data_IF_558644082690
#
_entry.id   IF_558644082690
#
_cell.length_a   1.000
_cell.length_b   1.000
_cell.length_c   1.000
_cell.angle_alpha   90.00
_cell.angle_beta   90.00
_cell.angle_gamma   90.00
#
_symmetry.space_group_name_H-M   'P 1'
#
loop_
_entity.id
_entity.type
_entity.pdbx_description
1 polymer ?
#
# COMPACT_ATOMS: atom_id res chain seq x y z
N UNK A 1 -17.05 8.61 15.74
CA UNK A 1 -15.66 8.26 15.75
C UNK A 1 -15.74 8.11 14.72
N UNK A 2 -15.22 8.30 13.78
CA UNK A 2 -14.36 7.75 12.27
C UNK A 2 -13.10 7.57 12.93
N UNK A 3 -12.61 5.85 12.80
CA UNK A 3 -11.53 5.76 12.84
C UNK A 3 -10.82 5.96 11.64
N UNK A 4 -9.54 6.26 11.34
CA UNK A 4 -8.65 6.77 10.11
C UNK A 4 -8.51 5.47 9.84
N UNK A 5 -9.15 5.36 8.19
CA UNK A 5 -9.03 4.39 7.33
C UNK A 5 -7.57 3.71 7.54
N UNK A 6 -7.45 1.99 7.49
CA UNK A 6 -6.03 1.50 7.84
C UNK A 6 -5.74 0.75 6.08
N UNK A 7 -4.88 0.85 5.66
CA UNK A 7 -4.31 0.05 4.41
C UNK A 7 -3.02 -0.59 4.58
N UNK A 8 -3.36 -2.14 4.22
CA UNK A 8 -2.64 -2.91 4.06
C UNK A 8 -1.71 -3.06 3.41
N UNK A 9 0.00 -2.96 3.88
CA UNK A 9 1.14 -3.06 3.35
C UNK A 9 1.72 -4.51 3.27
N UNK A 10 2.16 -5.19 2.42
CA UNK A 10 2.69 -6.24 2.18
C UNK A 10 4.08 -6.59 1.67
N UNK A 11 4.85 -7.05 2.46
CA UNK A 11 6.47 -7.32 2.44
C UNK A 11 6.66 -9.16 1.79
N UNK A 12 6.76 -9.14 0.63
CA UNK A 12 6.93 -10.26 0.23
C UNK A 12 8.34 -11.37 0.34
N UNK A 13 9.39 -10.48 0.86
CA UNK A 13 10.51 -11.15 1.46
C UNK A 13 10.51 -11.32 3.03
N UNK A 14 9.94 -10.43 3.78
CA UNK A 14 10.08 -10.58 4.91
C UNK A 14 8.42 -11.48 5.38
N UNK A 15 7.68 -11.97 4.46
CA UNK A 15 6.34 -12.79 4.53
C UNK A 15 5.21 -11.80 5.47
N UNK A 16 5.58 -10.42 5.46
CA UNK A 16 5.01 -9.96 6.65
C UNK A 16 3.75 -9.00 5.68
N UNK A 17 2.37 -9.14 6.56
CA UNK A 17 1.03 -8.38 6.02
C UNK A 17 1.07 -7.75 7.36
N UNK A 18 0.64 -6.24 7.42
CA UNK A 18 0.30 -5.41 8.10
C UNK A 18 -0.78 -3.93 8.00
N UNK A 19 -1.50 -3.76 9.07
CA UNK A 19 -2.05 -2.40 8.60
C UNK A 19 -1.90 -1.44 9.45
N UNK A 20 -2.13 -0.26 8.38
CA UNK A 20 -1.62 1.03 8.75
C UNK A 20 -2.19 1.61 8.63
N UNK A 21 -2.33 3.14 9.64
CA UNK A 21 -2.80 4.78 9.32
C UNK A 21 -2.68 5.04 7.55
N UNK A 22 -3.74 4.96 7.11
CA UNK A 22 -3.82 5.70 5.48
C UNK A 22 -2.52 7.10 5.37
N UNK A 23 -2.72 7.67 6.58
CA UNK A 23 -1.68 9.09 6.73
C UNK A 23 -0.16 8.50 6.66
N UNK A 24 0.01 7.55 7.47
CA UNK A 24 1.32 7.17 7.91
C UNK A 24 2.08 5.78 6.27
N UNK A 25 1.17 5.12 5.83
CA UNK A 25 1.62 4.73 4.79
C UNK A 25 2.93 4.61 4.23
N UNK A 26 2.70 5.78 3.49
CA UNK A 26 4.04 6.04 2.83
C UNK A 26 5.30 6.09 3.39
N UNK A 27 5.59 6.95 4.75
CA UNK A 27 6.58 6.63 5.44
C UNK A 27 6.93 5.25 6.33
N UNK A 28 5.77 4.43 6.70
CA UNK A 28 5.86 2.91 7.23
C UNK A 28 6.89 2.57 6.02
N UNK A 29 6.22 2.49 4.40
CA UNK A 29 6.79 1.49 3.79
C UNK A 29 8.52 2.11 3.37
N UNK A 30 8.45 3.51 3.41
CA UNK A 30 9.99 4.04 3.15
C UNK A 30 10.61 3.72 4.05
N UNK A 31 10.09 3.53 5.23
CA UNK A 31 11.30 3.18 6.84
C UNK A 31 11.28 1.72 6.43
N UNK A 32 10.50 1.07 6.13
CA UNK A 32 10.80 -0.51 5.71
C UNK A 32 11.91 -0.89 5.19
N UNK A 33 11.46 -0.40 3.81
CA UNK A 33 12.69 -0.76 3.15
C UNK A 33 14.19 -0.13 3.04
N UNK A 34 13.96 1.10 3.51
CA UNK A 34 15.45 1.63 3.87
C UNK A 34 15.81 0.57 5.03
N UNK A 35 15.15 -0.24 6.16
CA UNK A 35 15.67 -0.53 7.45
C UNK A 35 16.03 -2.24 6.97
N UNK A 36 15.50 -2.58 6.10
CA UNK A 36 15.52 -3.88 5.97
C UNK A 36 15.69 -4.32 4.90
N UNK A 37 15.85 -3.88 3.05
CA UNK A 37 15.26 -4.09 1.84
C UNK A 37 16.88 -2.94 1.68
N UNK A 38 17.63 -2.76 1.92
CA UNK A 38 18.71 -0.83 1.77
C UNK A 38 18.43 -0.26 1.40
N UNK A 39 16.96 0.18 1.13
CA UNK A 39 16.08 0.71 0.37
C UNK A 39 15.41 0.49 -1.20
N UNK A 40 15.49 -1.00 -1.12
CA UNK A 40 14.84 -1.42 -2.52
C UNK A 40 13.45 -1.53 -2.29
N UNK A 41 12.53 -1.30 -3.25
CA UNK A 41 11.15 -1.12 -3.40
C UNK A 41 10.69 -2.30 -3.43
N UNK A 42 10.54 -3.12 -1.78
CA UNK A 42 10.21 -4.73 -1.63
C UNK A 42 9.01 -4.84 -0.96
N UNK A 43 8.95 -4.01 0.03
CA UNK A 43 7.37 -3.80 0.77
C UNK A 43 6.71 -2.52 0.01
N UNK A 44 5.72 -2.76 -0.46
CA UNK A 44 4.46 -1.91 -0.82
C UNK A 44 2.65 -2.16 0.08
N UNK A 45 2.30 -0.85 -0.66
CA UNK A 45 0.72 -1.63 -0.54
C UNK A 45 0.52 -2.85 -0.95
N UNK A 46 -0.44 -3.17 -0.47
CA UNK A 46 -1.12 -4.84 -0.63
C UNK A 46 -2.04 -4.66 -2.19
N UNK A 47 -1.12 -6.22 -2.58
CA UNK A 47 -1.80 -6.23 -4.33
C UNK A 47 -3.14 -5.72 -4.80
N UNK A 48 -3.98 -6.07 -3.69
CA UNK A 48 -5.70 -6.42 -4.15
C UNK A 48 -6.03 -4.64 -3.61
N UNK A 49 -5.86 -3.96 -2.81
CA UNK A 49 -5.97 -2.67 -2.79
C UNK A 49 -5.72 -1.86 -3.86
N UNK A 50 -4.03 -2.05 -4.32
CA UNK A 50 -3.78 -1.02 -5.55
C UNK A 50 -4.35 -1.28 -7.02
N UNK A 51 -4.75 -2.25 -7.16
CA UNK A 51 -6.04 -2.77 -8.09
C UNK A 51 -7.19 -2.28 -7.87
N UNK A 52 -8.36 -2.61 -6.16
CA UNK A 52 -8.87 -1.86 -6.51
C UNK A 52 -8.78 -0.32 -6.76
N UNK A 53 -7.87 0.27 -6.35
CA UNK A 53 -7.66 1.64 -6.70
C UNK A 53 -7.46 1.89 -7.93
N UNK A 54 -6.86 1.23 -9.01
CA UNK A 54 -6.65 1.13 -10.28
C UNK A 54 -7.84 1.28 -10.77
N UNK A 55 -8.69 0.28 -10.47
CA UNK A 55 -9.92 0.26 -11.15
C UNK A 55 -11.00 1.52 -10.69
N UNK A 56 -10.88 1.61 -9.66
CA UNK A 56 -11.75 3.06 -9.26
C UNK A 56 -11.23 4.31 -10.51
N UNK A 57 -9.56 4.29 -10.47
CA UNK A 57 -9.23 5.64 -11.07
C UNK A 57 -9.97 5.43 -12.94
N UNK A 58 -9.79 3.90 -13.14
CA UNK A 58 -10.25 3.82 -14.53
C UNK A 58 -11.69 3.85 -14.83
N UNK A 59 -12.55 3.67 -14.14
CA UNK A 59 -14.20 4.32 -13.87
C UNK A 59 -14.17 6.21 -14.35
N UNK A 60 -13.46 6.70 -13.15
CA UNK A 60 -13.44 8.08 -13.23
C UNK A 60 -12.76 8.74 -14.59
N UNK A 61 -11.79 8.10 -15.13
CA UNK A 61 -11.15 8.40 -16.37
C UNK A 61 -12.27 8.07 -17.55
N UNK A 62 -13.15 7.09 -16.93
CA UNK A 62 -13.82 6.81 -18.77
C UNK A 62 -12.89 5.69 -19.27
N UNK A 63 -12.36 5.04 -18.72
CA UNK A 63 -11.42 4.02 -19.37
C UNK A 63 -11.68 2.84 -19.40
N UNK A 64 -12.74 2.30 -18.31
CA UNK A 64 -13.94 1.52 -18.56
C UNK A 64 -15.14 1.63 -19.58
N UNK A 65 -15.02 0.06 -20.03
CA UNK A 65 -16.38 0.08 -20.93
C UNK A 65 -17.81 0.64 -20.54
#
# INVERSE_FOLDING_TARGET
>A
MSDEPTVPVRCPECETETRVALDEVADAIERHNANRHDGDEVAAVAPEVRERIAELAADDLGLTE
#
